data_IF_254107123116
#
_entry.id   IF_254107123116
#
_cell.length_a   1.000
_cell.length_b   1.000
_cell.length_c   1.000
_cell.angle_alpha   90.00
_cell.angle_beta   90.00
_cell.angle_gamma   90.00
#
_symmetry.space_group_name_H-M   'P 1'
#
loop_
_entity.id
_entity.type
_entity.pdbx_description
1 polymer ?
#
# COMPACT_ATOMS: atom_id res chain seq x y z
N UNK A 1 17.78 -66.97 -0.17
CA UNK A 1 16.95 -66.63 1.54
C UNK A 1 16.36 -65.97 1.76
N UNK A 2 15.25 -65.44 2.68
CA UNK A 2 14.13 -65.81 2.47
C UNK A 2 14.05 -64.06 3.75
N UNK A 3 13.68 -63.02 3.37
CA UNK A 3 12.27 -61.95 4.51
C UNK A 3 11.75 -61.52 3.67
N UNK A 4 10.81 -61.65 3.38
CA UNK A 4 9.33 -61.21 4.57
C UNK A 4 9.45 -60.00 4.96
N UNK A 5 8.44 -59.10 4.50
CA UNK A 5 7.46 -58.38 4.93
C UNK A 5 7.85 -57.42 6.01
N UNK A 6 7.32 -56.32 6.38
CA UNK A 6 6.71 -55.26 7.07
C UNK A 6 5.84 -54.42 6.76
N UNK A 7 4.75 -54.47 6.13
CA UNK A 7 3.64 -53.53 6.39
C UNK A 7 3.56 -52.85 7.64
N UNK A 8 3.41 -51.76 7.97
CA UNK A 8 2.71 -50.91 9.12
C UNK A 8 2.30 -49.47 8.60
N UNK A 9 0.45 -49.87 8.51
CA UNK A 9 -0.34 -48.39 8.11
C UNK A 9 -0.38 -47.44 9.66
N UNK A 10 -0.19 -46.00 9.00
CA UNK A 10 -0.72 -45.24 10.15
C UNK A 10 -1.38 -44.42 9.91
N UNK A 11 -2.65 -44.79 9.76
CA UNK A 11 -3.88 -43.28 10.89
C UNK A 11 -3.52 -42.05 9.96
N UNK A 12 -4.27 -42.47 8.87
CA UNK A 12 -5.23 -41.01 8.31
C UNK A 12 -5.73 -40.42 9.51
N UNK A 13 -5.44 -38.99 9.97
CA UNK A 13 -5.97 -37.75 10.43
C UNK A 13 -6.70 -36.79 9.81
N UNK A 14 -8.09 -36.75 9.24
CA UNK A 14 -9.18 -35.56 9.07
C UNK A 14 -8.57 -34.93 10.13
N UNK A 15 -8.21 -33.76 9.87
CA UNK A 15 -8.58 -32.56 10.53
C UNK A 15 -9.39 -31.60 9.65
N UNK A 16 -10.27 -31.76 10.03
CA UNK A 16 -11.63 -30.84 9.48
C UNK A 16 -11.93 -29.66 10.17
N UNK A 17 -11.03 -28.79 9.62
CA UNK A 17 -11.17 -27.25 9.70
C UNK A 17 -12.03 -27.06 8.89
N UNK A 18 -13.11 -27.08 9.42
CA UNK A 18 -14.45 -26.17 9.01
C UNK A 18 -14.47 -24.77 8.89
N UNK A 19 -13.89 -24.13 7.60
CA UNK A 19 -14.23 -22.84 7.84
C UNK A 19 -15.45 -21.57 7.86
N UNK A 20 -15.79 -21.82 9.33
CA UNK A 20 -16.67 -21.23 9.73
C UNK A 20 -17.23 -20.08 7.84
N UNK A 21 -18.68 -19.36 7.47
CA UNK A 21 -18.47 -18.20 7.08
C UNK A 21 -18.36 -17.20 7.83
N UNK A 22 -17.96 -15.97 6.99
CA UNK A 22 -17.09 -14.60 7.37
C UNK A 22 -18.85 -14.14 7.14
N UNK A 23 -19.43 -13.67 8.20
CA UNK A 23 -20.72 -13.01 7.97
C UNK A 23 -21.02 -11.41 6.99
N UNK A 24 -21.19 -11.65 6.04
CA UNK A 24 -21.77 -10.85 5.19
C UNK A 24 -23.16 -9.76 5.71
N UNK A 25 -22.80 -8.58 6.00
CA UNK A 25 -23.56 -7.70 6.42
C UNK A 25 -24.47 -7.67 5.73
N UNK A 26 -25.93 -8.23 5.60
CA UNK A 26 -27.09 -8.26 4.34
C UNK A 26 -27.76 -6.96 5.36
N UNK A 27 -27.87 -5.79 4.43
CA UNK A 27 -28.61 -4.51 4.73
C UNK A 27 -29.86 -5.06 4.32
N UNK A 28 -30.96 -5.44 5.13
CA UNK A 28 -31.99 -5.06 4.95
C UNK A 28 -32.76 -4.13 4.76
N UNK A 29 -33.09 -3.72 3.42
CA UNK A 29 -33.82 -2.89 2.87
C UNK A 29 -35.27 -3.42 2.94
N UNK A 30 -36.52 -3.37 3.55
CA UNK A 30 -37.93 -3.91 3.18
C UNK A 30 -38.92 -2.25 3.63
N UNK A 31 -39.61 -2.46 2.29
CA UNK A 31 -40.88 -2.24 2.60
C UNK A 31 -40.84 -1.63 1.09
N UNK A 32 -41.84 -2.30 0.19
CA UNK A 32 -42.54 -1.55 -0.72
C UNK A 32 -43.12 -2.72 -1.15
N UNK A 33 -44.63 -2.06 -0.53
CA UNK A 33 -46.16 -2.98 -0.95
C UNK A 33 -46.90 -1.20 -1.71
N UNK A 34 -47.46 -1.89 -3.00
CA UNK A 34 -48.43 -0.92 -3.20
C UNK A 34 -49.79 -1.01 -2.60
N UNK A 35 -51.11 -0.05 -2.34
CA UNK A 35 -52.14 -0.48 -2.73
C UNK A 35 -52.18 0.86 -3.18
N UNK A 36 -53.55 0.94 -4.02
CA UNK A 36 -54.09 1.85 -4.78
C UNK A 36 -55.18 2.39 -4.30
N UNK A 37 -55.40 3.72 -4.32
CA UNK A 37 -57.12 4.24 -4.28
C UNK A 37 -57.56 5.39 -4.43
N UNK A 38 -58.01 6.06 -5.14
CA UNK A 38 -58.17 7.51 -5.31
C UNK A 38 -59.24 8.43 -4.40
N UNK A 39 -59.17 10.32 -4.28
CA UNK A 39 -60.36 10.91 -3.86
C UNK A 39 -60.08 11.68 -2.41
N UNK A 40 -60.51 12.58 -1.93
CA UNK A 40 -61.07 13.91 -2.60
C UNK A 40 -61.10 14.83 -2.07
N UNK A 41 -60.90 15.85 -2.81
CA UNK A 41 -60.71 17.04 -2.23
C UNK A 41 -61.93 17.49 -0.67
N UNK A 42 -61.31 18.30 0.21
CA UNK A 42 -62.09 19.77 0.45
C UNK A 42 -61.20 20.57 1.58
N UNK A 43 -61.14 21.74 1.24
CA UNK A 43 -60.97 23.09 1.80
C UNK A 43 -61.81 23.66 2.94
N UNK A 44 -60.83 24.11 3.68
CA UNK A 44 -61.06 25.59 4.43
C UNK A 44 -60.49 25.76 5.63
N UNK A 45 -60.22 26.66 5.99
CA UNK A 45 -60.00 27.94 6.92
C UNK A 45 -60.27 28.06 8.07
N UNK A 46 -59.09 28.50 9.12
CA UNK A 46 -58.48 29.90 9.73
C UNK A 46 -59.68 30.03 10.84
N UNK A 47 -58.85 30.19 12.14
CA UNK A 47 -59.08 30.90 12.78
C UNK A 47 -58.04 31.30 14.02
N UNK A 48 -56.99 32.53 13.93
CA UNK A 48 -56.24 33.21 15.16
C UNK A 48 -57.23 34.09 15.80
N UNK A 49 -57.14 35.06 16.63
CA UNK A 49 -56.34 35.51 17.33
C UNK A 49 -55.86 35.67 18.92
N UNK A 50 -54.95 36.13 19.43
CA UNK A 50 -54.65 37.40 19.77
C UNK A 50 -53.58 37.66 20.66
N UNK A 51 -52.05 38.21 20.49
CA UNK A 51 -50.96 39.28 20.87
C UNK A 51 -51.25 39.96 22.42
N UNK A 52 -49.65 40.51 22.18
CA UNK A 52 -49.17 40.86 23.83
C UNK A 52 -47.66 41.22 23.80
N UNK A 53 -47.23 42.23 23.11
CA UNK A 53 -46.21 43.14 23.71
C UNK A 53 -45.42 42.60 24.56
N UNK A 54 -43.78 43.09 24.61
CA UNK A 54 -42.62 43.93 23.95
C UNK A 54 -41.75 43.82 24.88
N UNK A 55 -40.32 44.18 24.42
CA UNK A 55 -39.35 44.76 25.16
C UNK A 55 -37.92 43.45 25.42
N UNK A 56 -37.21 44.32 25.07
CA UNK A 56 -35.51 43.76 25.06
C UNK A 56 -35.11 45.24 26.26
N UNK A 57 -33.60 44.81 26.53
CA UNK A 57 -32.66 44.56 26.37
C UNK A 57 -31.41 43.72 27.09
N UNK A 58 -30.42 43.65 26.81
CA UNK A 58 -28.94 43.05 27.95
C UNK A 58 -28.51 41.62 27.79
N UNK A 59 -27.33 40.89 26.88
CA UNK A 59 -26.37 40.69 27.37
C UNK A 59 -26.12 40.00 28.97
N UNK A 60 -25.86 38.70 28.68
CA UNK A 60 -24.57 37.54 29.02
C UNK A 60 -24.53 36.53 28.34
N UNK A 61 -22.93 35.92 27.94
CA UNK A 61 -23.02 34.77 27.51
C UNK A 61 -23.18 33.61 28.62
N UNK A 62 -23.40 32.47 28.07
CA UNK A 62 -22.96 31.02 28.84
C UNK A 62 -23.21 30.02 27.74
N UNK A 63 -21.90 29.26 27.69
CA UNK A 63 -21.94 27.72 26.86
C UNK A 63 -22.76 26.28 26.90
N UNK A 64 -23.40 25.70 25.97
CA UNK A 64 -23.96 24.46 26.42
C UNK A 64 -22.72 23.51 26.34
N UNK A 65 -22.88 22.31 27.03
CA UNK A 65 -22.38 21.50 26.99
C UNK A 65 -22.75 20.27 25.72
N UNK A 66 -22.10 19.40 25.70
CA UNK A 66 -22.00 18.72 24.24
C UNK A 66 -21.76 17.71 24.67
N UNK A 67 -21.87 16.14 25.50
CA UNK A 67 -21.38 15.09 26.14
C UNK A 67 -20.82 13.96 25.07
N UNK A 68 -19.76 14.15 25.37
CA UNK A 68 -18.80 12.74 24.45
C UNK A 68 -19.31 11.13 24.62
N UNK A 69 -20.12 10.74 23.61
CA UNK A 69 -20.25 9.24 23.75
C UNK A 69 -19.25 8.39 22.86
N UNK A 70 -18.34 8.42 23.87
CA UNK A 70 -16.66 7.44 23.13
C UNK A 70 -17.13 5.75 23.73
N UNK A 71 -18.04 5.43 22.42
CA UNK A 71 -17.69 3.70 21.73
C UNK A 71 -16.16 3.08 22.22
N UNK A 72 -15.41 2.90 22.95
CA UNK A 72 -14.17 2.30 23.28
C UNK A 72 -14.27 0.93 22.04
N UNK A 73 -13.30 0.79 21.36
CA UNK A 73 -13.03 -0.44 20.86
C UNK A 73 -11.57 -0.39 21.12
N UNK A 74 -11.29 -1.30 21.62
CA UNK A 74 -9.79 -2.05 22.18
C UNK A 74 -9.06 -2.21 21.30
N UNK A 75 -7.71 -1.51 21.24
CA UNK A 75 -6.59 -2.09 20.08
C UNK A 75 -5.37 -1.28 18.92
N UNK A 76 -5.71 -0.11 19.28
CA UNK A 76 -4.70 0.82 18.37
C UNK A 76 -4.34 1.62 19.51
N UNK A 77 -2.58 0.99 20.16
CA UNK A 77 -2.09 2.64 20.53
C UNK A 77 -2.66 4.25 20.45
N UNK A 78 -3.37 5.04 20.82
CA UNK A 78 -3.49 6.13 20.29
C UNK A 78 -1.77 6.99 20.11
N UNK A 79 -1.81 7.23 18.85
CA UNK A 79 -1.04 8.34 18.70
C UNK A 79 -0.84 9.59 19.67
N UNK A 80 -0.32 9.82 19.99
CA UNK A 80 0.26 11.34 20.93
C UNK A 80 -0.26 12.34 19.83
N UNK A 81 -0.82 13.33 20.63
CA UNK A 81 -1.16 14.88 19.56
C UNK A 81 0.48 15.35 19.57
N UNK A 82 1.53 15.43 20.05
CA UNK A 82 2.88 15.80 19.64
C UNK A 82 3.27 14.79 19.00
N UNK A 83 3.15 13.80 18.74
CA UNK A 83 3.60 12.76 17.69
C UNK A 83 2.92 12.80 16.13
N UNK A 84 1.72 13.00 16.49
CA UNK A 84 0.92 13.62 15.45
C UNK A 84 1.12 14.97 14.57
N UNK A 85 1.48 16.54 15.29
CA UNK A 85 1.81 17.55 15.05
C UNK A 85 3.23 17.32 14.54
N UNK A 86 4.48 16.98 15.10
CA UNK A 86 5.64 16.16 14.41
C UNK A 86 5.80 15.73 13.30
N UNK A 87 4.53 14.46 13.16
CA UNK A 87 4.91 13.79 11.63
C UNK A 87 4.00 15.02 10.72
N UNK A 88 3.21 15.86 11.49
CA UNK A 88 2.24 17.00 10.42
C UNK A 88 3.28 18.17 9.63
N UNK A 89 4.58 17.99 10.38
CA UNK A 89 5.73 19.06 10.04
C UNK A 89 6.75 18.50 9.48
N UNK A 90 6.13 17.20 8.94
CA UNK A 90 7.14 16.84 8.12
C UNK A 90 7.07 17.57 6.52
N UNK A 91 7.97 17.92 6.06
CA UNK A 91 7.72 18.86 5.00
C UNK A 91 7.34 17.83 3.56
N UNK A 92 6.49 18.11 3.00
CA UNK A 92 5.62 16.96 2.15
C UNK A 92 6.59 17.36 0.39
N UNK A 93 7.04 16.61 -0.47
CA UNK A 93 7.74 16.31 -1.25
C UNK A 93 7.14 17.24 -2.30
N UNK A 94 8.03 17.56 -3.16
CA UNK A 94 7.55 17.71 -4.60
C UNK A 94 7.77 16.97 -5.91
N UNK A 95 6.62 16.46 -6.19
CA UNK A 95 6.52 15.51 -7.47
C UNK A 95 6.31 16.44 -8.57
N UNK A 96 7.43 15.70 -9.68
CA UNK A 96 7.03 16.28 -11.30
C UNK A 96 6.00 15.54 -12.09
N UNK A 97 5.28 14.66 -11.84
CA UNK A 97 3.91 14.12 -12.09
C UNK A 97 2.67 15.29 -12.24
N UNK A 98 1.92 15.34 -13.13
CA UNK A 98 0.37 16.12 -13.32
C UNK A 98 -0.53 15.85 -11.67
N UNK A 99 -0.36 14.38 -11.42
CA UNK A 99 -1.24 13.92 -10.50
C UNK A 99 -0.49 12.97 -9.89
N UNK A 100 -0.24 13.12 -8.31
CA UNK A 100 -0.10 11.68 -7.68
C UNK A 100 -0.60 11.31 -6.13
N UNK A 101 -1.07 10.12 -5.49
CA UNK A 101 -1.43 10.31 -4.57
C UNK A 101 -0.68 9.26 -3.90
N UNK A 102 -0.45 9.37 -1.66
CA UNK A 102 0.39 8.29 -1.08
C UNK A 102 -0.52 8.15 -0.25
N UNK A 103 -1.81 6.62 -0.38
CA UNK A 103 -2.53 6.19 0.70
C UNK A 103 -2.06 5.12 1.29
N UNK A 104 -1.65 5.62 2.52
CA UNK A 104 -1.46 4.61 4.02
C UNK A 104 -3.17 3.45 4.34
N UNK A 105 -2.70 2.23 3.49
CA UNK A 105 -3.42 1.31 3.23
C UNK A 105 -4.18 1.00 4.76
N UNK A 106 -2.82 0.56 5.54
CA UNK A 106 -2.85 0.02 7.10
C UNK A 106 -3.95 1.10 7.86
N UNK A 107 -3.94 2.44 7.62
CA UNK A 107 -4.63 2.57 9.03
C UNK A 107 -5.16 4.10 7.82
N UNK A 108 -6.15 3.68 6.68
CA UNK A 108 -7.24 4.19 5.80
C UNK A 108 -7.23 4.95 5.74
N UNK A 109 -5.38 6.10 5.53
CA UNK A 109 -5.70 7.40 5.14
C UNK A 109 -4.90 7.82 4.06
N UNK A 110 -4.92 9.10 3.79
CA UNK A 110 -3.97 9.77 2.53
C UNK A 110 -2.92 10.44 3.22
N UNK A 111 -1.66 10.28 2.63
CA UNK A 111 -0.87 10.96 3.13
C UNK A 111 -0.15 12.62 2.78
N UNK A 112 -0.58 12.08 1.38
CA UNK A 112 -0.13 13.13 -0.02
C UNK A 112 -1.11 13.09 -1.09
N UNK A 113 -1.27 14.13 -1.49
CA UNK A 113 -2.27 14.70 -2.46
C UNK A 113 -1.39 15.81 -3.51
N UNK A 114 -1.89 15.29 -5.09
CA UNK A 114 -1.34 16.40 -5.73
C UNK A 114 -2.35 15.95 -6.46
N UNK A 115 -3.52 16.86 -7.40
CA UNK A 115 -4.48 16.67 -8.28
C UNK A 115 -5.30 15.35 -7.96
N UNK A 116 -5.29 14.92 -6.92
CA UNK A 116 -5.88 13.68 -6.99
C UNK A 116 -6.81 13.51 -7.28
N UNK A 117 -7.50 13.92 -7.30
CA UNK A 117 -9.43 14.02 -7.91
C UNK A 117 -9.19 14.56 -9.71
N UNK A 118 -8.23 14.97 -9.82
CA UNK A 118 -8.19 15.46 -11.63
C UNK A 118 -8.49 13.86 -12.41
N UNK A 119 -9.56 13.83 -13.49
CA UNK A 119 -9.50 12.98 -14.20
C UNK A 119 -8.45 12.79 -15.69
N UNK A 120 -8.23 11.73 -14.95
CA UNK A 120 -6.82 11.74 -16.47
C UNK A 120 -6.84 10.09 -16.98
N UNK A 121 -6.19 9.67 -17.66
CA UNK A 121 -6.28 8.08 -18.66
C UNK A 121 -5.41 7.26 -17.78
N UNK A 122 -6.24 6.15 -17.36
CA UNK A 122 -5.26 4.74 -16.38
C UNK A 122 -3.84 4.55 -17.24
N UNK A 123 -3.85 4.42 -18.46
CA UNK A 123 -3.07 3.50 -19.23
C UNK A 123 -3.36 2.12 -18.60
N UNK A 124 -2.45 1.43 -18.73
CA UNK A 124 -2.55 -0.18 -18.02
C UNK A 124 -2.21 -0.15 -17.02
N UNK A 125 -2.41 0.69 -15.81
CA UNK A 125 -2.86 0.57 -14.25
C UNK A 125 -3.93 0.22 -14.84
N UNK A 126 -4.73 0.22 -15.18
CA UNK A 126 -6.60 -0.43 -15.51
C UNK A 126 -6.31 -2.28 -15.10
N UNK A 127 -4.95 -2.91 -15.53
CA UNK A 127 -5.17 -4.17 -15.51
C UNK A 127 -5.27 -4.61 -14.08
N UNK A 128 -5.00 -3.06 -13.07
CA UNK A 128 -5.66 -3.86 -11.72
C UNK A 128 -6.74 -4.39 -11.55
N UNK A 129 -7.91 -3.65 -11.47
CA UNK A 129 -9.35 -3.90 -11.92
C UNK A 129 -9.41 -5.06 -12.46
N UNK A 130 -8.89 -5.64 -13.74
CA UNK A 130 -8.88 -6.40 -14.20
C UNK A 130 -8.36 -8.23 -13.54
N UNK A 131 -7.72 -7.95 -12.74
CA UNK A 131 -7.15 -9.21 -12.30
C UNK A 131 -7.88 -9.20 -10.94
N UNK A 132 -8.02 -7.97 -10.00
CA UNK A 132 -8.98 -8.12 -9.20
C UNK A 132 -10.62 -8.88 -9.34
N UNK A 133 -10.73 -8.44 -10.46
CA UNK A 133 -12.21 -9.08 -10.66
C UNK A 133 -12.10 -10.91 -11.70
N UNK A 134 -10.93 -11.05 -12.44
CA UNK A 134 -10.59 -12.32 -12.86
C UNK A 134 -10.30 -13.05 -11.78
N UNK A 135 -9.74 -12.46 -10.14
CA UNK A 135 -9.90 -13.53 -9.27
C UNK A 135 -10.66 -13.77 -8.46
N UNK A 136 -11.61 -12.93 -8.39
CA UNK A 136 -12.66 -12.67 -7.43
C UNK A 136 -14.20 -14.18 -8.77
N UNK A 137 -13.66 -13.56 -9.97
CA UNK A 137 -14.85 -14.45 -10.48
C UNK A 137 -14.31 -15.94 -11.38
N UNK A 138 -13.12 -15.87 -11.50
CA UNK A 138 -12.70 -16.94 -12.20
C UNK A 138 -11.87 -18.21 -11.26
N UNK A 139 -11.82 -19.39 -11.94
CA UNK A 139 -11.28 -20.25 -11.25
C UNK A 139 -9.48 -20.30 -12.44
N UNK A 140 -8.74 -20.21 -11.30
CA UNK A 140 -7.16 -20.49 -11.88
C UNK A 140 -6.77 -21.45 -12.46
N UNK A 141 -7.19 -22.58 -12.91
CA UNK A 141 -6.94 -23.66 -12.98
C UNK A 141 -7.91 -23.69 -14.51
N UNK A 142 -8.88 -22.58 -14.37
CA UNK A 142 -9.96 -22.26 -16.11
C UNK A 142 -8.75 -22.10 -17.13
N UNK A 143 -9.31 -22.53 -18.42
CA UNK A 143 -8.54 -22.16 -19.20
C UNK A 143 -9.64 -20.97 -19.94
N UNK A 144 -8.70 -19.83 -20.57
CA UNK A 144 -9.01 -18.45 -21.52
C UNK A 144 -8.63 -19.12 -22.80
N UNK A 145 -9.95 -19.42 -23.74
CA UNK A 145 -9.98 -19.43 -24.84
C UNK A 145 -9.99 -17.91 -25.91
N UNK A 146 -8.64 -18.03 -26.33
CA UNK A 146 -8.50 -16.73 -27.31
C UNK A 146 -9.38 -16.60 -28.34
N UNK A 147 -10.27 -15.52 -27.91
CA UNK A 147 -11.13 -15.35 -29.95
C UNK A 147 -10.25 -14.14 -30.36
N UNK A 148 -10.62 -14.28 -31.99
CA UNK A 148 -10.32 -13.36 -33.20
C UNK A 148 -9.94 -11.84 -32.17
N UNK A 149 -11.37 -11.42 -31.81
CA UNK A 149 -11.36 -10.35 -31.13
C UNK A 149 -10.47 -9.52 -30.10
N UNK A 150 -10.02 -10.39 -29.07
CA UNK A 150 -9.09 -10.57 -28.34
C UNK A 150 -7.96 -10.14 -28.54
N UNK A 151 -6.93 -10.73 -30.20
CA UNK A 151 -6.17 -11.10 -30.19
C UNK A 151 -5.84 -9.39 -31.44
N UNK A 152 -6.81 -9.78 -31.67
CA UNK A 152 -6.83 -8.19 -32.85
C UNK A 152 -7.78 -6.88 -32.47
N UNK A 153 -8.54 -6.95 -31.61
CA UNK A 153 -8.70 -5.64 -31.14
C UNK A 153 -7.59 -4.60 -30.37
N UNK A 154 -6.83 -4.31 -30.71
CA UNK A 154 -5.60 -3.66 -30.03
C UNK A 154 -5.12 -2.21 -30.95
N UNK A 155 -4.56 -1.63 -30.57
CA UNK A 155 -4.10 -0.40 -31.08
C UNK A 155 -2.74 -0.47 -31.21
N UNK A 156 -2.44 -0.12 -32.38
CA UNK A 156 -0.82 -0.17 -33.42
C UNK A 156 -0.09 0.08 -31.83
N UNK A 157 1.31 -0.72 -32.35
CA UNK A 157 2.29 -0.82 -31.15
C UNK A 157 1.50 -1.18 -29.86
N UNK A 158 0.45 -1.54 -29.06
CA UNK A 158 0.23 -2.02 -28.39
C UNK A 158 0.92 -3.47 -27.33
N UNK A 159 1.24 -3.05 -26.85
CA UNK A 159 2.44 -4.42 -25.37
C UNK A 159 1.59 -5.90 -25.73
N UNK A 160 2.07 -6.89 -26.36
CA UNK A 160 1.70 -7.94 -26.80
C UNK A 160 2.14 -9.02 -26.19
N UNK A 161 1.99 -10.31 -26.14
CA UNK A 161 2.55 -11.25 -26.15
C UNK A 161 2.60 -12.47 -26.51
N UNK A 162 1.68 -12.25 -27.91
CA UNK A 162 1.55 -12.73 -29.23
C UNK A 162 0.56 -14.01 -28.95
N UNK A 163 0.03 -14.15 -28.41
CA UNK A 163 -1.37 -15.17 -28.41
C UNK A 163 -1.99 -15.00 -29.83
N UNK A 164 -2.36 -16.14 -30.38
CA UNK A 164 -3.21 -16.18 -31.48
C UNK A 164 -4.52 -16.93 -31.19
N UNK A 165 -5.60 -16.48 -32.14
CA UNK A 165 -6.65 -17.01 -31.87
C UNK A 165 -7.16 -18.53 -31.71
N UNK A 166 -7.91 -19.30 -30.70
CA UNK A 166 -7.75 -20.47 -30.33
C UNK A 166 -6.86 -20.72 -29.81
N UNK A 167 -6.03 -19.82 -29.16
CA UNK A 167 -4.79 -20.54 -28.10
C UNK A 167 -5.59 -20.69 -26.88
N UNK A 168 -5.41 -21.45 -25.84
CA UNK A 168 -5.76 -21.59 -24.64
C UNK A 168 -4.36 -21.65 -23.33
N UNK A 169 -5.27 -20.81 -22.69
CA UNK A 169 -4.15 -20.75 -21.20
C UNK A 169 -4.79 -20.70 -20.56
N UNK A 170 -4.04 -21.07 -19.01
CA UNK A 170 -4.70 -21.03 -17.75
C UNK A 170 -5.10 -19.70 -17.19
N UNK A 171 -5.91 -19.50 -16.87
CA UNK A 171 -6.22 -18.40 -15.98
C UNK A 171 -4.88 -17.44 -14.85
N UNK A 172 -4.82 -18.36 -14.16
CA UNK A 172 -3.82 -18.35 -13.75
C UNK A 172 -2.13 -17.51 -14.39
N UNK A 173 -1.84 -18.55 -15.82
CA UNK A 173 -0.93 -17.93 -16.58
C UNK A 173 -0.75 -16.92 -17.42
N UNK A 174 -2.08 -16.65 -17.43
CA UNK A 174 -3.28 -14.94 -18.21
C UNK A 174 -2.67 -14.13 -17.15
N UNK A 175 -3.08 -14.35 -15.95
CA UNK A 175 -2.78 -12.98 -14.88
C UNK A 175 -1.01 -12.88 -14.92
N UNK A 176 -0.46 -13.57 -15.19
CA UNK A 176 1.38 -13.67 -14.63
C UNK A 176 1.46 -12.67 -16.39
N UNK A 177 0.88 -13.19 -17.66
CA UNK A 177 1.22 -12.09 -19.14
C UNK A 177 0.32 -11.15 -18.73
N UNK A 178 -0.80 -10.77 -18.25
CA UNK A 178 -1.49 -9.61 -17.86
C UNK A 178 -0.74 -8.50 -16.98
N UNK A 179 0.29 -9.10 -15.74
CA UNK A 179 0.56 -8.24 -14.95
C UNK A 179 2.03 -8.13 -15.05
N UNK A 180 2.71 -9.05 -15.44
CA UNK A 180 4.00 -9.06 -15.30
C UNK A 180 4.47 -8.13 -17.20
N UNK A 181 3.74 -8.72 -17.94
CA UNK A 181 4.01 -7.91 -19.33
C UNK A 181 2.95 -7.13 -19.95
N UNK A 182 2.21 -6.70 -18.90
CA UNK A 182 1.05 -5.98 -19.23
C UNK A 182 0.36 -6.30 -20.67
N UNK A 183 0.59 -6.81 -21.45
CA UNK A 183 -0.37 -8.08 -22.85
C UNK A 183 -1.76 -7.80 -22.63
N UNK A 184 -2.19 -7.15 -23.58
CA UNK A 184 -3.25 -6.34 -24.28
C UNK A 184 -4.85 -7.01 -24.47
N UNK A 185 -3.91 -7.99 -25.31
CA UNK A 185 -4.80 -9.38 -25.77
C UNK A 185 -5.37 -10.40 -24.26
N UNK A 186 -4.44 -10.09 -23.86
CA UNK A 186 -4.47 -11.09 -22.55
C UNK A 186 -5.69 -10.72 -21.54
N UNK A 187 -5.35 -8.90 -21.50
CA UNK A 187 -7.00 -8.28 -20.74
C UNK A 187 -8.59 -8.88 -21.40
N UNK A 188 -7.90 -8.78 -22.71
CA UNK A 188 -9.63 -9.27 -23.83
C UNK A 188 -10.14 -10.18 -23.42
N UNK A 189 -9.13 -11.46 -23.47
CA UNK A 189 -9.29 -12.96 -23.37
C UNK A 189 -10.05 -13.16 -21.95
N UNK A 190 -9.46 -12.70 -21.01
CA UNK A 190 -9.41 -12.91 -19.28
C UNK A 190 -11.06 -11.81 -19.04
N UNK A 191 -11.46 -10.85 -20.05
CA UNK A 191 -12.64 -10.27 -20.12
C UNK A 191 -13.80 -11.30 -20.43
N UNK A 192 -13.60 -11.46 -21.88
CA UNK A 192 -14.70 -12.53 -22.45
C UNK A 192 -14.53 -13.96 -21.77
N UNK A 193 -13.51 -14.10 -20.82
CA UNK A 193 -13.85 -15.88 -20.31
C UNK A 193 -14.58 -15.34 -18.70
N UNK A 194 -14.29 -14.22 -18.09
CA UNK A 194 -15.21 -13.97 -17.01
C UNK A 194 -16.64 -13.37 -17.65
N UNK A 195 -16.55 -12.93 -18.15
CA UNK A 195 -18.28 -11.71 -18.99
C UNK A 195 -18.67 -11.99 -20.16
N UNK A 196 -18.60 -13.21 -20.95
CA UNK A 196 -18.49 -13.34 -22.24
C UNK A 196 -18.12 -11.62 -23.50
N UNK A 197 -17.96 -11.31 -23.08
CA UNK A 197 -17.54 -9.94 -23.49
C UNK A 197 -16.43 -9.30 -22.86
N UNK A 198 -16.35 -8.13 -23.85
CA UNK A 198 -15.43 -6.74 -23.08
C UNK A 198 -16.39 -5.88 -22.77
N UNK A 199 -17.60 -5.64 -23.40
CA UNK A 199 -18.41 -4.73 -23.00
C UNK A 199 -19.16 -5.33 -21.55
N UNK A 200 -19.09 -6.34 -21.75
CA UNK A 200 -19.57 -6.52 -20.51
C UNK A 200 -19.00 -6.74 -19.73
N UNK A 201 -18.01 -6.99 -19.57
CA UNK A 201 -16.54 -6.99 -18.61
C UNK A 201 -16.64 -5.46 -18.07
N UNK A 202 -16.61 -4.62 -19.02
CA UNK A 202 -16.15 -3.57 -18.27
C UNK A 202 -17.64 -2.59 -17.81
N UNK A 203 -18.70 -3.10 -17.98
CA UNK A 203 -19.68 -3.08 -16.75
C UNK A 203 -19.53 -3.44 -15.83
N UNK A 204 -19.12 -4.62 -15.68
CA UNK A 204 -18.74 -5.47 -14.44
C UNK A 204 -17.44 -4.29 -13.56
N UNK A 205 -16.59 -4.05 -14.18
CA UNK A 205 -15.39 -3.06 -13.80
C UNK A 205 -16.14 -2.25 -13.45
N UNK A 206 -16.96 -1.13 -13.65
CA UNK A 206 -17.79 0.09 -14.04
C UNK A 206 -18.47 -0.40 -12.23
N UNK A 207 -19.45 -1.25 -12.33
CA UNK A 207 -19.84 -1.46 -10.88
C UNK A 207 -19.28 -1.86 -9.92
N UNK A 208 -18.02 -2.66 -9.96
CA UNK A 208 -16.69 -2.88 -8.89
C UNK A 208 -16.23 -1.61 -8.68
N UNK A 209 -15.97 -0.43 -9.58
CA UNK A 209 -15.29 0.53 -8.89
C UNK A 209 -16.65 1.08 -8.41
N UNK A 210 -17.79 1.26 -8.67
CA UNK A 210 -18.76 1.64 -7.44
C UNK A 210 -18.73 1.34 -6.06
N UNK A 211 -18.92 0.12 -6.42
CA UNK A 211 -18.90 -1.08 -4.77
C UNK A 211 -17.68 -0.23 -4.32
N UNK A 212 -16.27 -0.01 -4.36
CA UNK A 212 -15.06 0.64 -3.88
C UNK A 212 -15.16 1.75 -3.71
N UNK A 213 -16.25 2.78 -3.61
CA UNK A 213 -16.74 3.85 -3.49
C UNK A 213 -16.06 5.04 -4.50
N UNK A 214 -15.63 4.64 -5.76
CA UNK A 214 -14.90 5.38 -6.63
C UNK A 214 -15.97 5.95 -7.61
N UNK A 215 -15.84 7.47 -7.34
CA UNK A 215 -17.25 8.52 -8.15
C UNK A 215 -16.45 9.01 -9.34
N UNK A 216 -15.57 8.64 -9.61
CA UNK A 216 -14.69 9.60 -10.60
C UNK A 216 -13.57 9.06 -12.02
N UNK A 217 -13.87 7.78 -11.85
CA UNK A 217 -13.93 6.48 -12.89
C UNK A 217 -14.72 5.96 -13.79
N UNK A 218 -14.30 5.71 -14.94
CA UNK A 218 -15.04 5.13 -16.17
C UNK A 218 -13.93 4.25 -16.90
N UNK A 219 -14.19 2.84 -17.06
CA UNK A 219 -13.73 1.82 -17.80
C UNK A 219 -14.82 1.93 -18.74
N UNK A 220 -14.13 1.82 -19.92
CA UNK A 220 -14.62 0.93 -21.41
C UNK A 220 -14.01 -0.19 -22.06
N UNK A 221 -12.72 -0.69 -21.29
CA UNK A 221 -11.75 -1.67 -21.44
C UNK A 221 -11.03 -1.82 -20.54
N UNK A 222 -10.62 -3.58 -20.37
CA UNK A 222 -9.66 -4.07 -19.60
C UNK A 222 -8.41 -4.30 -19.66
N UNK A 223 -7.86 -3.50 -20.33
CA UNK A 223 -6.40 -3.27 -21.15
C UNK A 223 -5.68 -1.60 -20.28
N UNK A 224 -6.48 -0.57 -20.39
CA UNK A 224 -6.15 0.72 -20.74
C UNK A 224 -5.74 1.76 -21.78
N UNK A 225 -5.88 1.04 -23.04
CA UNK A 225 -6.39 1.09 -24.27
C UNK A 225 -6.80 2.77 -24.28
N UNK A 226 -6.18 3.57 -25.21
CA UNK A 226 -7.32 4.80 -25.08
C UNK A 226 -8.39 5.30 -25.68
N UNK A 227 -9.55 5.91 -25.12
CA UNK A 227 -10.71 6.17 -25.00
C UNK A 227 -11.18 7.69 -24.63
N UNK A 228 -11.48 8.22 -25.51
CA UNK A 228 -12.30 9.69 -24.54
C UNK A 228 -13.30 9.40 -23.10
N UNK A 229 -13.55 7.90 -23.10
CA UNK A 229 -14.84 7.91 -21.90
C UNK A 229 -13.87 6.92 -21.09
N UNK A 230 -12.39 6.80 -21.13
CA UNK A 230 -11.91 5.78 -20.33
C UNK A 230 -11.07 6.58 -19.70
N UNK A 231 -11.36 6.83 -18.16
CA UNK A 231 -10.38 7.45 -16.71
C UNK A 231 -10.60 7.42 -15.68
N UNK A 232 -9.79 7.48 -15.16
CA UNK A 232 -9.92 6.97 -13.59
C UNK A 232 -9.17 8.76 -12.84
N UNK A 233 -8.90 8.54 -11.61
CA UNK A 233 -8.24 9.68 -10.85
C UNK A 233 -7.09 9.14 -9.64
N UNK A 234 -6.57 9.53 -9.56
CA UNK A 234 -5.65 8.73 -8.28
C UNK A 234 -6.17 8.65 -7.30
N UNK A 235 -7.00 9.08 -6.47
CA UNK A 235 -7.97 8.94 -5.10
C UNK A 235 -8.40 7.47 -5.58
N UNK A 236 -8.88 7.33 -6.74
CA UNK A 236 -10.26 6.19 -6.92
C UNK A 236 -9.30 5.15 -7.79
N UNK A 237 -7.77 5.15 -8.06
CA UNK A 237 -7.04 4.00 -8.53
C UNK A 237 -6.64 3.56 -7.14
N UNK A 238 -6.43 4.81 -6.08
CA UNK A 238 -5.91 3.93 -5.50
C UNK A 238 -6.39 3.00 -4.39
N UNK A 239 -7.77 3.16 -4.44
CA UNK A 239 -8.61 2.64 -3.95
C UNK A 239 -8.48 0.74 -4.43
N UNK A 240 -8.56 0.87 -6.02
CA UNK A 240 -8.51 -0.08 -6.89
C UNK A 240 -7.57 -1.06 -6.02
N UNK A 241 -6.63 -0.19 -6.43
CA UNK A 241 -5.17 -0.73 -5.77
C UNK A 241 -5.19 -1.29 -4.46
N UNK A 242 -5.75 -0.73 -3.49
CA UNK A 242 -5.77 -1.71 -2.17
C UNK A 242 -6.24 -2.60 -1.90
N UNK A 243 -7.83 -2.90 -3.03
CA UNK A 243 -8.60 -3.94 -3.20
C UNK A 243 -7.97 -5.09 -3.66
N UNK A 244 -7.24 -4.86 -4.79
CA UNK A 244 -6.39 -5.58 -5.62
C UNK A 244 -5.52 -5.92 -4.89
N UNK A 245 -4.71 -5.61 -3.81
CA UNK A 245 -3.04 -5.63 -3.71
C UNK A 245 -3.71 -6.86 -1.86
N UNK A 246 -4.74 -6.27 -1.60
CA UNK A 246 -5.21 -7.35 -0.44
C UNK A 246 -5.65 -8.81 -1.18
N UNK A 247 -5.65 -9.08 -2.04
CA UNK A 247 -5.48 -10.34 -2.45
C UNK A 247 -4.04 -10.99 -2.76
N UNK A 248 -3.46 -12.05 -1.50
CA UNK A 248 -2.65 -12.31 -1.68
C UNK A 248 -2.14 -12.92 -2.97
N UNK A 249 -2.82 -13.91 -4.03
CA UNK A 249 -2.70 -14.33 -4.79
C UNK A 249 -1.79 -13.44 -5.86
N UNK A 250 -2.94 -12.47 -6.19
CA UNK A 250 -2.37 -11.03 -6.86
C UNK A 250 -0.94 -10.92 -6.33
N UNK A 251 -0.38 -10.13 -5.19
CA UNK A 251 0.45 -9.77 -4.96
C UNK A 251 1.71 -10.92 -5.06
N UNK A 252 1.32 -12.49 -5.54
CA UNK A 252 2.86 -13.64 -5.57
C UNK A 252 3.04 -13.26 -6.71
N UNK A 253 1.71 -13.31 -7.72
CA UNK A 253 1.78 -13.07 -9.63
C UNK A 253 2.57 -11.92 -9.92
N UNK A 254 2.70 -10.70 -9.17
CA UNK A 254 2.51 -9.16 -9.51
C UNK A 254 4.31 -8.72 -9.04
N UNK A 255 4.95 -9.74 -7.90
CA UNK A 255 6.33 -9.35 -7.42
C UNK A 255 7.10 -10.70 -8.20
N UNK A 256 6.67 -11.55 -8.62
CA UNK A 256 7.42 -12.82 -10.06
C UNK A 256 8.04 -11.97 -10.73
N UNK A 257 9.52 -12.36 -10.59
CA UNK A 257 10.97 -11.51 -11.17
C UNK A 257 10.91 -12.22 -13.22
N UNK A 258 10.67 -13.27 -12.96
CA UNK A 258 10.87 -14.49 -13.81
C UNK A 258 9.60 -15.72 -13.57
N UNK A 259 9.11 -15.65 -14.88
CA UNK A 259 7.83 -17.03 -15.17
C UNK A 259 7.78 -17.50 -16.79
N UNK A 260 7.95 -19.11 -15.97
CA UNK A 260 8.09 -19.51 -17.49
C UNK A 260 6.54 -19.62 -18.05
N UNK A 261 6.16 -18.93 -18.95
CA UNK A 261 5.03 -19.29 -19.67
C UNK A 261 4.58 -20.40 -20.41
N UNK A 262 3.76 -21.04 -20.26
CA UNK A 262 3.60 -22.21 -21.34
C UNK A 262 3.86 -22.18 -22.83
N UNK A 263 3.91 -22.91 -23.08
CA UNK A 263 3.74 -22.96 -25.04
C UNK A 263 2.36 -22.40 -25.66
N UNK A 264 2.23 -21.62 -26.99
CA UNK A 264 1.53 -21.50 -27.52
C UNK A 264 1.31 -22.16 -28.77
N UNK A 265 0.25 -22.04 -29.81
CA UNK A 265 -0.02 -22.14 -30.78
C UNK A 265 1.23 -21.78 -31.62
N UNK A 266 1.53 -20.31 -31.18
CA UNK A 266 2.42 -19.40 -32.13
C UNK A 266 3.79 -19.82 -31.96
N UNK A 267 4.11 -19.99 -30.49
CA UNK A 267 5.24 -19.94 -29.86
C UNK A 267 6.05 -21.01 -29.12
N UNK A 268 7.01 -21.54 -28.78
CA UNK A 268 7.57 -22.29 -28.09
C UNK A 268 7.49 -21.88 -26.37
N UNK A 269 7.05 -22.34 -25.69
CA UNK A 269 7.09 -22.06 -23.77
C UNK A 269 8.60 -21.30 -23.68
N UNK A 270 8.23 -20.07 -23.16
CA UNK A 270 9.21 -19.26 -22.93
C UNK A 270 8.95 -18.09 -21.46
N UNK A 271 9.95 -17.61 -21.11
CA UNK A 271 10.27 -17.17 -19.97
C UNK A 271 9.59 -15.28 -20.31
N UNK A 272 9.00 -14.97 -19.49
CA UNK A 272 8.45 -13.73 -19.24
C UNK A 272 8.79 -12.83 -17.85
N UNK A 273 9.02 -11.82 -17.82
CA UNK A 273 9.93 -10.87 -16.78
C UNK A 273 9.00 -9.68 -16.90
N UNK A 274 9.08 -8.76 -15.63
CA UNK A 274 7.96 -7.57 -15.51
C UNK A 274 9.05 -6.78 -15.60
N UNK A 275 8.22 -5.58 -16.34
CA UNK A 275 8.46 -4.40 -16.91
C UNK A 275 8.69 -3.23 -15.52
N UNK A 276 8.33 -3.68 -14.24
CA UNK A 276 8.49 -2.68 -13.45
C UNK A 276 9.56 -2.88 -12.42
N UNK A 277 10.33 -1.52 -12.53
CA UNK A 277 11.54 -1.65 -12.30
C UNK A 277 12.10 -1.95 -10.93
N UNK A 278 11.02 -0.90 -9.98
CA UNK A 278 10.94 -1.03 -8.56
C UNK A 278 10.81 -2.34 -8.00
N UNK A 279 10.99 -3.49 -8.07
CA UNK A 279 10.73 -4.92 -8.12
C UNK A 279 12.37 -5.47 -8.07
N UNK A 280 13.11 -4.81 -8.65
CA UNK A 280 14.60 -5.28 -8.94
C UNK A 280 15.61 -5.05 -8.22
N UNK A 281 16.34 -5.47 -7.01
CA UNK A 281 17.32 -5.20 -6.02
C UNK A 281 18.16 -4.59 -6.62
N UNK A 282 18.78 -5.01 -7.56
CA UNK A 282 19.77 -4.36 -8.26
C UNK A 282 19.45 -3.36 -9.36
N UNK A 283 18.42 -2.60 -9.07
CA UNK A 283 17.75 -1.70 -10.27
C UNK A 283 17.82 -0.44 -9.22
N UNK A 284 18.70 1.27 -9.94
CA UNK A 284 18.50 1.76 -8.85
C UNK A 284 16.74 2.70 -8.15
N UNK A 285 16.15 2.07 -9.43
CA UNK A 285 14.70 2.54 -9.35
C UNK A 285 13.80 1.29 -7.84
N UNK A 286 14.82 0.59 -7.58
CA UNK A 286 14.24 -0.61 -6.82
C UNK A 286 13.37 0.39 -5.37
N UNK A 287 12.94 -0.29 -4.80
CA UNK A 287 12.15 0.06 -3.02
C UNK A 287 11.66 -1.41 -2.56
N UNK A 288 13.21 -1.16 -1.58
CA UNK A 288 12.70 -2.48 -0.71
C UNK A 288 11.56 -2.53 -0.22
N UNK A 289 10.42 -4.01 0.29
CA UNK A 289 9.37 -3.93 0.58
C UNK A 289 8.29 -4.11 -0.11
N UNK A 290 8.85 -3.91 -1.65
CA UNK A 290 7.73 -3.97 -2.84
C UNK A 290 7.15 -5.45 -2.85
N UNK A 291 5.60 -4.94 -2.70
CA UNK A 291 4.75 -5.94 -2.85
C UNK A 291 4.07 -6.66 -4.33
N UNK A 292 4.43 -5.06 -4.85
CA UNK A 292 3.70 -5.53 -6.63
C UNK A 292 3.54 -3.83 -6.93
N UNK A 293 3.20 -4.07 -8.36
CA UNK A 293 2.92 -2.89 -8.99
C UNK A 293 2.39 -2.92 -10.30
N UNK A 294 1.89 -1.81 -11.08
CA UNK A 294 1.09 -1.98 -11.97
C UNK A 294 1.98 -0.34 -13.01
N UNK A 295 3.16 -0.82 -14.06
CA UNK A 295 3.36 0.50 -14.78
C UNK A 295 1.96 0.42 -16.24
N UNK A 296 1.85 1.40 -17.38
CA UNK A 296 1.11 2.00 -18.00
C UNK A 296 2.05 3.11 -18.47
N UNK A 297 2.06 3.19 -20.12
CA UNK A 297 1.97 4.17 -21.02
C UNK A 297 1.24 4.36 -21.92
N UNK A 298 0.74 5.07 -22.62
CA UNK A 298 0.44 5.60 -23.95
C UNK A 298 0.39 7.04 -24.23
N UNK A 299 0.36 7.48 -25.46
CA UNK A 299 0.56 8.71 -26.29
C UNK A 299 -0.01 9.85 -25.14
N UNK A 300 -1.28 9.43 -24.63
CA UNK A 300 -2.56 10.46 -24.28
C UNK A 300 -2.24 10.58 -22.40
N UNK A 301 -1.61 9.21 -21.86
CA UNK A 301 -1.87 9.25 -20.61
C UNK A 301 -0.68 9.79 -19.94
N UNK A 302 0.83 9.54 -20.81
CA UNK A 302 2.23 9.64 -20.39
C UNK A 302 2.40 8.14 -19.16
N UNK A 303 3.63 8.68 -18.51
CA UNK A 303 3.43 7.42 -17.92
C UNK A 303 2.67 7.29 -16.84
N UNK A 304 1.91 6.50 -16.38
CA UNK A 304 1.23 5.79 -15.32
C UNK A 304 1.99 4.74 -14.31
N UNK A 305 1.43 4.73 -13.06
CA UNK A 305 2.47 3.81 -12.05
C UNK A 305 1.81 4.04 -10.73
N UNK A 306 1.34 2.77 -10.26
CA UNK A 306 0.50 2.13 -8.80
C UNK A 306 1.93 1.63 -8.22
N UNK A 307 2.44 1.51 -7.80
CA UNK A 307 3.28 0.94 -6.62
C UNK A 307 2.69 0.13 -5.14
N UNK A 308 2.57 -0.74 -4.68
CA UNK A 308 2.57 -1.14 -3.48
C UNK A 308 3.49 -1.72 -2.36
N UNK A 309 3.29 -0.96 -1.38
CA UNK A 309 5.06 -1.49 -0.53
C UNK A 309 4.53 -1.45 0.88
N UNK A 310 4.80 -2.95 1.61
CA UNK A 310 4.92 -2.84 3.00
C UNK A 310 6.23 -3.23 3.93
N UNK A 311 6.37 -2.40 4.54
CA UNK A 311 7.24 -2.42 5.68
C UNK A 311 6.80 -2.21 7.30
N UNK A 312 7.20 -2.97 7.95
CA UNK A 312 7.34 -2.79 9.69
C UNK A 312 5.79 -2.82 9.60
N UNK A 313 4.96 -3.90 9.48
CA UNK A 313 3.34 -3.18 9.13
C UNK A 313 2.50 -2.43 8.29
N UNK A 314 3.59 -1.50 7.87
CA UNK A 314 2.46 -0.74 7.18
C UNK A 314 2.72 -0.63 5.93
N UNK A 315 1.38 -1.00 5.61
CA UNK A 315 0.86 -0.74 4.19
C UNK A 315 0.53 0.33 3.50
N UNK A 316 1.46 0.82 2.09
CA UNK A 316 1.34 1.79 1.48
C UNK A 316 1.09 1.74 -0.02
N UNK A 317 -0.04 2.77 -0.74
CA UNK A 317 -0.52 2.56 -2.12
C UNK A 317 0.08 4.22 -2.83
N UNK A 318 1.09 3.87 -3.44
CA UNK A 318 1.24 5.23 -4.00
C UNK A 318 1.12 5.14 -5.66
N UNK A 319 0.05 6.15 -6.32
CA UNK A 319 -0.42 6.54 -7.72
C UNK A 319 0.29 7.55 -8.19
N UNK A 320 0.98 7.87 -9.61
CA UNK A 320 1.25 8.84 -10.39
C UNK A 320 0.56 8.14 -11.48
N UNK A 321 -0.56 9.73 -12.18
CA UNK A 321 -0.76 9.89 -13.46
C UNK A 321 -0.05 10.80 -14.08
N UNK A 322 -0.02 10.77 -15.35
CA UNK A 322 0.41 11.85 -16.46
C UNK A 322 1.78 12.39 -15.94
N UNK A 323 3.33 11.21 -15.73
CA UNK A 323 4.28 11.65 -15.60
C UNK A 323 4.89 11.54 -17.08
N UNK A 324 6.05 12.26 -16.89
CA UNK A 324 6.84 12.62 -18.22
C UNK A 324 8.38 12.20 -17.91
N UNK A 325 8.26 10.32 -17.81
CA UNK A 325 9.41 9.99 -17.41
C UNK A 325 10.03 9.73 -16.17
N UNK A 326 9.01 10.53 -14.96
CA UNK A 326 9.71 10.69 -13.87
C UNK A 326 8.93 9.86 -12.48
N UNK A 327 8.15 9.28 -12.86
CA UNK A 327 6.78 8.37 -12.15
C UNK A 327 7.62 7.33 -11.00
N UNK A 328 9.05 6.76 -11.47
CA UNK A 328 9.63 6.20 -10.44
C UNK A 328 10.05 6.87 -9.68
N UNK A 329 11.09 8.53 -9.85
CA UNK A 329 11.56 9.08 -8.68
C UNK A 329 10.27 9.95 -7.65
N UNK A 330 9.46 9.93 -8.27
CA UNK A 330 8.15 10.76 -7.75
C UNK A 330 7.45 10.02 -6.77
N UNK A 331 7.15 8.28 -7.35
CA UNK A 331 7.47 7.64 -6.51
C UNK A 331 8.30 6.87 -4.90
N UNK A 332 9.57 7.32 -5.33
CA UNK A 332 10.06 6.81 -4.25
C UNK A 332 9.95 8.01 -3.39
N UNK A 333 10.20 9.33 -3.83
CA UNK A 333 9.77 10.47 -3.16
C UNK A 333 8.76 10.41 -2.12
N UNK A 334 7.44 10.22 -2.21
CA UNK A 334 6.19 9.74 -1.88
C UNK A 334 6.54 9.07 -0.96
N UNK A 335 6.76 7.65 -1.06
CA UNK A 335 7.01 6.48 -0.17
C UNK A 335 7.73 7.17 1.11
N UNK A 336 8.86 7.41 0.95
CA UNK A 336 10.09 7.72 1.59
C UNK A 336 9.25 9.13 2.42
N UNK A 337 8.72 9.51 2.43
CA UNK A 337 8.53 10.46 2.87
C UNK A 337 6.74 9.81 3.95
N UNK A 338 6.00 9.02 3.41
CA UNK A 338 4.87 8.09 4.03
C UNK A 338 5.85 7.71 4.97
N UNK A 339 7.11 6.51 4.83
CA UNK A 339 7.49 5.92 6.09
C UNK A 339 8.35 6.74 7.19
N UNK A 340 8.69 8.20 6.41
CA UNK A 340 8.91 9.07 7.94
C UNK A 340 7.50 9.36 8.48
N UNK A 341 6.74 9.57 7.83
CA UNK A 341 5.47 10.05 8.51
C UNK A 341 4.93 8.90 9.41
N UNK A 342 4.99 7.70 9.17
CA UNK A 342 3.95 6.52 10.08
C UNK A 342 5.23 6.36 11.15
N UNK A 343 7.04 6.30 10.81
CA UNK A 343 7.70 6.30 11.78
C UNK A 343 7.45 7.42 12.43
N UNK A 344 7.53 8.91 12.45
CA UNK A 344 7.36 9.57 13.39
C UNK A 344 6.09 9.66 14.62
N UNK A 345 5.14 9.44 13.84
CA UNK A 345 3.99 9.10 14.56
C UNK A 345 4.22 7.36 15.64
N UNK A 346 4.08 6.80 15.29
CA UNK A 346 5.11 5.54 16.00
C UNK A 346 5.75 5.94 17.13
N UNK A 347 7.03 6.64 16.92
CA UNK A 347 7.75 7.65 17.65
C UNK A 347 7.37 8.31 18.70
N UNK A 348 6.43 8.84 18.29
CA UNK A 348 5.69 10.11 19.60
C UNK A 348 4.84 9.04 20.25
N UNK A 349 4.09 7.81 19.94
CA UNK A 349 3.17 7.05 20.81
C UNK A 349 4.08 6.64 21.25
N UNK A 350 5.42 6.09 21.33
CA UNK A 350 6.60 6.10 22.42
C UNK A 350 6.83 7.36 22.47
N UNK A 351 5.91 7.80 23.62
CA UNK A 351 7.03 9.22 24.20
C UNK A 351 8.17 8.77 24.25
N UNK A 352 8.83 10.18 24.36
CA UNK A 352 10.41 10.29 24.54
C UNK A 352 10.66 9.48 26.47
N UNK A 353 9.58 9.01 27.21
CA UNK A 353 9.50 8.76 27.79
C UNK A 353 10.18 7.09 27.80
N UNK A 354 11.27 6.96 27.51
CA UNK A 354 12.07 5.87 28.51
C UNK A 354 11.65 4.91 28.81
N UNK A 355 10.89 3.78 27.85
CA UNK A 355 10.52 2.78 28.10
C UNK A 355 11.53 1.90 28.53
N UNK A 356 11.55 1.58 30.00
CA UNK A 356 11.85 0.95 31.06
C UNK A 356 10.93 -0.52 31.02
N UNK A 357 10.77 -1.09 29.97
CA UNK A 357 10.03 -2.39 30.08
C UNK A 357 11.24 -3.25 30.40
N UNK A 358 10.88 -4.03 31.21
CA UNK A 358 11.88 -5.00 32.17
C UNK A 358 11.78 -6.34 30.81
N UNK A 359 12.78 -6.76 30.17
CA UNK A 359 13.43 -8.08 29.45
C UNK A 359 14.01 -8.94 30.14
N UNK A 360 14.84 -9.38 28.91
CA UNK A 360 15.96 -10.08 28.96
C UNK A 360 16.98 -10.06 27.40
N UNK A 361 18.62 -10.39 27.53
CA UNK A 361 19.07 -10.10 26.42
C UNK A 361 19.21 -11.85 26.24
N UNK A 362 19.00 -12.04 24.95
CA UNK A 362 18.83 -13.28 24.42
C UNK A 362 20.03 -13.55 23.24
N UNK A 363 21.56 -14.67 23.34
CA UNK A 363 22.13 -14.92 22.76
C UNK A 363 21.80 -15.92 21.63
N UNK A 364 21.96 -15.41 20.28
CA UNK A 364 21.31 -16.27 19.15
C UNK A 364 22.17 -16.14 18.03
N UNK A 365 23.14 -17.74 17.60
CA UNK A 365 24.13 -17.60 16.69
C UNK A 365 25.15 -16.71 16.68
N UNK A 366 25.44 -15.98 17.69
CA UNK A 366 26.40 -14.86 17.75
C UNK A 366 26.10 -13.75 17.81
N UNK A 367 24.53 -13.07 17.91
CA UNK A 367 24.51 -12.55 17.75
C UNK A 367 23.15 -12.15 18.76
N UNK A 368 22.96 -10.53 19.59
CA UNK A 368 22.68 -10.16 21.00
C UNK A 368 21.00 -9.79 20.42
N UNK A 369 19.67 -10.90 21.16
CA UNK A 369 18.42 -9.83 20.75
C UNK A 369 17.97 -9.09 22.18
N UNK A 370 16.57 -8.79 22.19
CA UNK A 370 16.73 -8.48 23.50
C UNK A 370 14.80 -8.54 23.41
N UNK A 371 14.55 -9.36 24.40
CA UNK A 371 13.44 -10.02 24.79
C UNK A 371 12.34 -9.51 25.79
N UNK A 372 11.44 -8.48 25.38
CA UNK A 372 10.75 -8.33 26.60
C UNK A 372 9.25 -9.00 27.25
N UNK A 373 9.39 -8.56 28.51
CA UNK A 373 8.34 -9.67 29.02
C UNK A 373 7.10 -10.10 28.60
N UNK A 374 6.53 -9.12 27.93
CA UNK A 374 5.21 -9.70 27.30
C UNK A 374 5.62 -10.83 25.93
N UNK A 375 6.61 -11.44 25.58
CA UNK A 375 7.13 -11.89 24.87
C UNK A 375 7.34 -11.44 23.28
N UNK A 376 7.55 -10.28 23.19
CA UNK A 376 7.91 -9.50 21.70
C UNK A 376 9.46 -9.09 22.25
N UNK A 377 9.96 -8.46 20.89
CA UNK A 377 11.54 -8.58 20.74
C UNK A 377 11.88 -7.27 20.40
N UNK A 378 12.62 -6.87 21.01
CA UNK A 378 13.15 -5.63 20.01
C UNK A 378 13.48 -5.23 18.63
N UNK A 379 12.51 -4.84 17.51
CA UNK A 379 13.26 -4.71 16.57
C UNK A 379 13.44 -3.37 15.22
N UNK A 380 14.06 -3.21 14.21
CA UNK A 380 13.67 -2.05 13.42
C UNK A 380 14.51 -0.91 13.87
N UNK A 381 14.64 -0.70 15.00
CA UNK A 381 14.64 0.64 15.62
C UNK A 381 15.51 0.81 16.93
N UNK A 382 15.97 1.96 17.60
CA UNK A 382 16.75 2.04 18.53
C UNK A 382 15.92 2.13 20.43
N UNK A 383 16.23 1.32 20.99
CA UNK A 383 15.81 0.91 22.53
C UNK A 383 16.80 1.20 23.64
N UNK A 384 16.09 2.17 24.36
CA UNK A 384 16.70 2.23 25.81
C UNK A 384 16.96 0.95 26.74
N UNK A 385 17.86 0.71 26.82
CA UNK A 385 18.16 -0.72 28.06
C UNK A 385 18.41 -0.96 29.21
N UNK A 386 18.03 -0.47 29.80
CA UNK A 386 19.61 -0.57 31.62
C UNK A 386 20.01 0.61 30.93
N UNK A 387 19.53 1.73 30.73
CA UNK A 387 20.37 3.41 30.92
C UNK A 387 21.36 3.66 29.55
N UNK A 388 21.23 2.51 28.35
CA UNK A 388 21.78 2.56 27.74
C UNK A 388 21.00 2.45 26.27
N UNK A 389 21.28 3.24 24.88
CA UNK A 389 20.33 3.04 23.82
C UNK A 389 21.43 2.15 23.28
N UNK A 390 20.29 0.90 22.48
CA UNK A 390 20.56 -0.20 21.93
C UNK A 390 20.10 0.17 20.24
N UNK A 391 20.56 -0.44 18.99
CA UNK A 391 20.00 -0.54 17.95
C UNK A 391 19.99 -1.99 17.64
N UNK A 392 18.43 -2.25 17.14
CA UNK A 392 18.43 -3.72 16.26
C UNK A 392 17.70 -3.48 14.91
N UNK A 393 18.57 -4.38 14.19
CA UNK A 393 17.92 -4.97 13.06
C UNK A 393 16.17 -5.07 12.66
N UNK A 394 15.66 -5.74 11.16
CA UNK A 394 14.06 -5.77 11.41
C UNK A 394 14.18 -7.27 11.89
N UNK A 395 15.11 -8.04 11.60
CA UNK A 395 15.25 -9.46 12.18
C UNK A 395 15.07 -9.45 14.29
N UNK A 396 15.34 -8.06 14.37
CA UNK A 396 15.88 -8.05 16.20
C UNK A 396 17.01 -8.87 16.29
N UNK A 397 18.01 -8.59 15.66
CA UNK A 397 19.60 -8.61 15.85
C UNK A 397 19.91 -7.43 16.29
N UNK A 398 20.34 -7.20 17.33
CA UNK A 398 21.34 -5.95 18.12
C UNK A 398 22.52 -5.45 16.82
N UNK A 399 22.40 -4.63 16.83
CA UNK A 399 23.48 -3.88 15.94
C UNK A 399 24.69 -3.11 16.26
N UNK A 400 25.88 -3.34 15.86
CA UNK A 400 27.25 -2.47 16.28
C UNK A 400 27.70 -1.48 15.02
N UNK A 401 28.62 -0.67 15.14
CA UNK A 401 29.08 0.26 14.06
C UNK A 401 27.73 1.12 13.81
N UNK A 402 28.32 1.38 12.67
CA UNK A 402 27.64 2.53 12.02
C UNK A 402 26.84 2.35 11.29
N UNK A 403 25.44 2.74 12.10
CA UNK A 403 23.76 2.04 11.45
C UNK A 403 23.36 3.60 11.08
N UNK A 404 22.35 3.63 10.14
CA UNK A 404 21.82 4.59 9.82
C UNK A 404 20.11 4.31 10.46
N UNK A 405 19.22 4.68 11.44
CA UNK A 405 18.04 4.77 11.16
C UNK A 405 16.99 6.22 11.35
N UNK A 406 16.04 6.01 10.55
CA UNK A 406 15.39 6.89 9.86
C UNK A 406 16.57 7.46 8.48
N UNK A 407 16.87 8.83 9.03
CA UNK A 407 17.67 9.92 7.87
C UNK A 407 18.87 9.84 8.62
N UNK A 408 19.32 9.42 9.83
CA UNK A 408 20.70 9.53 10.76
C UNK A 408 21.26 8.91 10.75
N UNK A 409 22.67 8.61 11.03
CA UNK A 409 23.35 7.94 11.40
C UNK A 409 23.66 7.94 12.63
N UNK A 410 23.79 6.50 13.11
CA UNK A 410 24.18 6.72 14.88
C UNK A 410 25.37 5.74 14.91
N UNK A 411 26.42 5.62 15.58
CA UNK A 411 27.61 4.56 16.30
C UNK A 411 27.02 3.69 17.27
N UNK A 412 26.83 2.76 17.47
CA UNK A 412 26.72 1.56 18.33
C UNK A 412 28.55 1.33 18.21
N UNK A 413 28.78 0.90 20.22
CA UNK A 413 29.94 0.59 20.27
C UNK A 413 30.02 -1.40 20.01
N UNK A 414 31.23 -2.16 20.43
CA UNK A 414 30.58 -3.54 20.24
C UNK A 414 30.06 -4.09 21.02
N UNK A 415 30.00 -3.48 22.54
CA UNK A 415 29.35 -3.87 23.39
C UNK A 415 27.63 -3.72 22.73
N UNK A 416 27.07 -3.04 21.92
CA UNK A 416 25.62 -2.54 21.37
C UNK A 416 25.13 -1.21 21.70
N UNK A 417 26.32 -0.53 22.84
CA UNK A 417 25.55 0.97 23.08
C UNK A 417 25.76 1.54 22.31
N UNK A 418 25.13 2.82 22.13
CA UNK A 418 24.80 3.77 21.13
C UNK A 418 25.82 5.23 21.67
N UNK A 419 27.13 5.43 21.38
CA UNK A 419 27.40 6.62 21.08
C UNK A 419 26.69 7.58 21.61
N UNK A 420 26.62 8.89 22.41
CA UNK A 420 26.32 10.11 22.68
C UNK A 420 27.07 10.95 23.51
N UNK A 421 26.78 12.28 22.79
CA UNK A 421 27.66 13.48 22.94
C UNK A 421 29.14 13.31 23.44
N UNK A 422 29.42 12.22 22.26
CA UNK A 422 30.81 12.22 22.10
C UNK A 422 31.81 12.07 20.99
N UNK A 423 33.09 12.07 20.44
CA UNK A 423 33.44 12.30 19.59
C UNK A 423 33.98 10.43 19.29
N UNK A 424 34.15 9.98 18.46
CA UNK A 424 34.31 8.92 17.61
C UNK A 424 35.13 8.63 16.59
N UNK A 425 36.37 8.16 16.92
CA UNK A 425 37.00 7.89 16.23
C UNK A 425 36.79 6.18 15.33
N UNK A 426 36.72 6.70 13.93
CA UNK A 426 36.54 5.80 12.87
C UNK A 426 37.57 5.82 11.55
N UNK A 427 38.12 5.00 11.27
CA UNK A 427 39.14 5.01 10.23
C UNK A 427 39.71 6.19 10.16
N UNK A 428 40.83 6.28 10.66
CA UNK A 428 41.39 7.87 11.25
C UNK A 428 40.73 9.10 11.24
N UNK A 429 39.17 9.18 10.91
CA UNK A 429 38.61 10.15 10.73
C UNK A 429 37.60 10.32 12.19
N UNK A 430 37.39 11.66 12.87
CA UNK A 430 36.68 11.80 13.99
C UNK A 430 35.32 11.97 13.69
N UNK A 431 34.76 12.00 14.31
CA UNK A 431 33.23 12.15 14.24
C UNK A 431 32.59 12.19 15.60
N UNK A 432 31.25 13.42 15.51
CA UNK A 432 31.01 13.83 17.00
C UNK A 432 29.38 13.52 16.83
N UNK A 433 29.21 12.57 18.13
CA UNK A 433 27.75 12.15 18.20
C UNK A 433 27.01 13.20 19.32
N UNK A 434 26.06 13.56 18.65
CA UNK A 434 24.96 14.37 19.47
C UNK A 434 24.43 13.91 21.02
N UNK A 435 23.65 14.53 21.57
CA UNK A 435 22.90 14.36 23.13
C UNK A 435 22.02 13.13 22.84
N UNK A 436 21.47 13.22 21.75
CA UNK A 436 20.59 12.27 21.04
C UNK A 436 20.95 11.09 20.37
N UNK A 437 22.48 11.20 20.09
CA UNK A 437 23.34 10.11 19.03
C UNK A 437 23.44 9.78 17.86
N UNK A 438 22.89 10.98 17.46
CA UNK A 438 23.13 11.36 15.89
C UNK A 438 24.60 11.69 15.31
N UNK A 439 24.82 11.45 14.13
CA UNK A 439 26.19 12.58 13.68
C UNK A 439 25.96 13.68 13.65
N UNK A 440 26.97 15.08 13.69
CA UNK A 440 26.78 16.07 13.29
C UNK A 440 27.31 16.16 12.02
N UNK A 441 26.42 17.04 11.58
CA UNK A 441 27.18 17.50 10.05
C UNK A 441 27.13 19.21 10.12
N UNK A 442 27.89 19.50 8.89
CA UNK A 442 27.61 20.98 8.83
C UNK A 442 27.18 21.32 10.12
N UNK A 443 28.21 21.86 10.86
CA UNK A 443 28.24 22.19 12.08
C UNK A 443 29.54 22.59 13.09
N UNK A 444 29.64 23.11 14.03
CA UNK A 444 30.65 23.27 14.77
C UNK A 444 30.69 22.99 16.17
N UNK A 445 31.30 21.85 16.57
CA UNK A 445 31.27 21.16 18.30
C UNK A 445 32.19 22.18 19.24
N UNK A 446 31.49 22.76 20.25
CA UNK A 446 32.07 23.21 21.28
C UNK A 446 32.87 24.93 20.50
N UNK A 447 32.03 25.15 19.50
CA UNK A 447 32.73 26.53 19.45
C UNK A 447 34.00 26.48 18.66
N UNK A 448 34.70 24.81 18.52
CA UNK A 448 35.96 24.99 18.05
C UNK A 448 36.31 24.23 16.67
N UNK A 449 35.44 22.99 16.84
CA UNK A 449 36.03 21.78 15.61
C UNK A 449 34.44 21.49 15.06
N UNK A 450 35.16 22.63 13.71
CA UNK A 450 34.11 22.03 12.57
C UNK A 450 33.90 21.03 11.76
N UNK A 451 33.05 20.31 12.03
CA UNK A 451 32.12 19.14 11.04
C UNK A 451 32.02 19.11 9.71
N UNK A 452 32.03 18.56 8.88
CA UNK A 452 31.95 18.99 7.26
C UNK A 452 30.16 18.02 6.96
N UNK A 453 30.28 17.95 5.73
CA UNK A 453 28.83 17.12 5.40
C UNK A 453 28.98 15.85 5.46
N UNK A 454 29.85 14.65 5.43
CA UNK A 454 30.04 13.72 5.71
C UNK A 454 30.38 13.77 7.52
N UNK A 455 29.92 14.38 8.14
CA UNK A 455 30.42 14.78 9.44
C UNK A 455 31.80 14.22 9.94
N UNK A 456 32.29 14.13 9.19
CA UNK A 456 34.05 14.09 9.73
C UNK A 456 34.78 15.53 10.45
N UNK A 457 35.34 15.60 11.19
CA UNK A 457 36.27 16.59 11.60
C UNK A 457 37.06 16.87 10.31
N UNK A 458 37.25 18.59 9.94
CA UNK A 458 37.79 19.21 9.67
C UNK A 458 38.93 19.86 10.10
N UNK A 459 40.05 18.74 10.39
CA UNK A 459 41.31 19.84 10.72
C UNK A 459 41.77 20.89 10.21
#
# INVERSE_FOLDING_TARGET
MRKMNRFIPVALACAIFAAQPVQAATIIRDSDKQATSQNKQTTNTTQNPQTGNEGGPGYEDSKPNTSNNTTNTTGQSQVSAEAKAAADAIAKPTISAEAGILYDVTNGRVLFEKNADEKLAPASTTKLMTALLVLEKANLDGKVTFSKTAVTNLESGAVKIGLVEGDQVSVKDSLYALLLKSANEVANGLAEHVSGSISAFAELMNARAAELGCTNTHFVNPNGLNSDQQYTTCRDMAKIAAAAFANKTLCEIDSTLSYKFPATKAAAARTITPGHKMLYPNDSRYYAGIVGGKTGYTSKAGNTLVTCVEKNGVRMVAVILKSKSTHYEDTKKMLDYGYQYVNTEKSGSTSAGKQITAGHWVQDNGSWRYEFADGTKAVGTIYTIDAADFGFDTDGKMVTGWKMFGTEWHYFETNGKMVKSAWRQDSGKWFYLDAEGKIAKNTTIDNKYVVGADGAWVQ
#
